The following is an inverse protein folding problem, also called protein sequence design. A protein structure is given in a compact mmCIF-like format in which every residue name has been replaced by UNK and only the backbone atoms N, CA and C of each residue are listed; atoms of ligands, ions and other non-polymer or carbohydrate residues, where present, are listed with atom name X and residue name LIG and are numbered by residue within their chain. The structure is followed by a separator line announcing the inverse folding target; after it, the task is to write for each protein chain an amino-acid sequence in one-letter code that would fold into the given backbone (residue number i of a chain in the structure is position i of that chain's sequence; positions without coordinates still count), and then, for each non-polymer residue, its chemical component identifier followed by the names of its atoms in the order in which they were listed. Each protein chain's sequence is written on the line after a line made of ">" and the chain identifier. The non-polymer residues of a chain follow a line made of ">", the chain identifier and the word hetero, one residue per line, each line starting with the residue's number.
data_IF_949154426773
#
_entry.id   IF_949154426773
#
_cell.length_a   1.000
_cell.length_b   1.000
_cell.length_c   1.000
_cell.angle_alpha   90.00
_cell.angle_beta   90.00
_cell.angle_gamma   90.00
#
_symmetry.space_group_name_H-M   'P 1'
#
loop_
_entity.id
_entity.type
_entity.pdbx_description
1 polymer ?
#
# COMPACT_ATOMS: atom_id res chain seq x y z
N UNK A 1 -15.35 -26.59 -45.59
CA UNK A 1 -14.07 -25.81 -45.22
C UNK A 1 -14.97 -24.46 -44.50
N UNK A 2 -14.17 -24.89 -43.31
CA UNK A 2 -14.79 -24.25 -41.80
C UNK A 2 -13.55 -22.69 -41.59
N UNK A 3 -14.60 -21.75 -41.95
CA UNK A 3 -13.92 -20.36 -41.56
C UNK A 3 -14.25 -19.40 -40.25
N UNK A 4 -13.12 -20.02 -39.85
CA UNK A 4 -13.30 -19.54 -38.07
C UNK A 4 -13.94 -17.62 -37.96
N UNK A 5 -14.39 -17.85 -37.50
CA UNK A 5 -15.60 -16.59 -36.64
C UNK A 5 -14.11 -15.90 -35.83
N UNK A 6 -13.92 -14.92 -36.87
CA UNK A 6 -12.57 -13.85 -35.32
C UNK A 6 -13.57 -13.63 -34.07
N UNK A 7 -13.05 -14.52 -33.18
CA UNK A 7 -13.71 -14.14 -31.59
C UNK A 7 -12.62 -12.47 -31.92
N UNK A 8 -13.07 -10.91 -31.96
CA UNK A 8 -12.77 -9.77 -31.24
C UNK A 8 -12.14 -9.42 -30.21
N UNK A 9 -10.81 -9.51 -29.70
CA UNK A 9 -10.36 -9.85 -28.45
C UNK A 9 -11.38 -8.49 -27.61
N UNK A 10 -12.28 -8.79 -26.38
CA UNK A 10 -13.15 -7.91 -25.77
C UNK A 10 -12.22 -7.04 -25.41
N UNK A 11 -12.53 -5.38 -25.52
CA UNK A 11 -12.02 -3.82 -24.97
C UNK A 11 -13.05 -4.32 -23.99
N UNK A 12 -12.29 -4.14 -23.17
CA UNK A 12 -13.13 -3.57 -21.57
C UNK A 12 -12.39 -3.07 -20.73
N UNK A 13 -12.60 -2.09 -20.41
CA UNK A 13 -12.32 -0.81 -20.14
C UNK A 13 -11.18 -0.39 -19.23
N UNK A 14 -10.89 0.92 -19.48
CA UNK A 14 -10.15 2.38 -18.42
C UNK A 14 -9.43 1.46 -17.62
N UNK A 15 -8.04 1.81 -18.35
CA UNK A 15 -6.97 1.68 -16.72
C UNK A 15 -7.25 3.01 -16.29
N UNK A 16 -8.03 3.04 -14.91
CA UNK A 16 -7.81 4.12 -14.45
C UNK A 16 -6.73 3.99 -13.90
N UNK A 17 -5.11 4.17 -14.23
CA UNK A 17 -4.35 4.50 -13.08
C UNK A 17 -4.43 5.15 -12.26
N UNK A 18 -4.83 4.17 -11.05
CA UNK A 18 -4.75 4.93 -9.67
C UNK A 18 -3.06 5.44 -9.94
N UNK A 19 -2.44 5.94 -10.00
CA UNK A 19 -1.10 6.59 -9.51
C UNK A 19 -0.76 6.80 -7.53
N UNK A 20 -0.79 5.75 -6.92
CA UNK A 20 -0.24 5.97 -6.15
C UNK A 20 1.02 6.86 -5.71
N UNK A 21 0.67 8.09 -5.44
CA UNK A 21 1.21 9.00 -4.79
C UNK A 21 2.62 8.43 -4.01
N UNK A 22 3.59 8.94 -4.12
CA UNK A 22 4.71 8.72 -3.25
C UNK A 22 4.60 9.64 -2.13
N UNK A 23 4.97 9.19 -0.80
CA UNK A 23 5.27 9.68 0.33
C UNK A 23 6.62 10.51 -0.02
N UNK A 24 7.52 10.36 -0.60
CA UNK A 24 8.81 11.08 -0.74
C UNK A 24 9.20 10.46 -2.25
N UNK A 25 9.97 11.43 -3.30
CA UNK A 25 9.80 11.43 -4.40
C UNK A 25 11.53 10.72 -4.76
N UNK A 26 11.79 10.08 -3.34
CA UNK A 26 13.53 9.20 -3.28
C UNK A 26 12.78 7.90 -2.64
N UNK A 27 14.03 6.57 -3.00
CA UNK A 27 13.88 5.44 -1.63
C UNK A 27 14.25 5.92 -0.70
N UNK A 28 13.26 5.57 0.82
CA UNK A 28 13.36 6.24 1.78
C UNK A 28 13.81 4.55 2.99
N UNK A 29 14.54 5.38 4.01
CA UNK A 29 14.81 4.55 5.14
C UNK A 29 14.28 4.81 6.36
N UNK A 30 12.63 4.55 6.62
CA UNK A 30 12.16 5.05 7.74
C UNK A 30 13.42 5.38 9.01
N UNK A 31 13.36 6.22 9.99
CA UNK A 31 14.05 6.13 11.41
C UNK A 31 13.42 6.62 12.62
N UNK A 32 12.02 7.26 11.90
CA UNK A 32 11.52 7.77 13.29
C UNK A 32 10.06 8.16 12.83
N UNK A 33 8.75 8.05 13.08
CA UNK A 33 7.33 8.01 12.98
C UNK A 33 6.91 8.82 14.40
N UNK A 34 6.15 9.96 14.03
CA UNK A 34 6.28 11.08 15.66
C UNK A 34 5.29 12.02 15.09
N UNK A 35 4.35 12.29 15.67
CA UNK A 35 3.44 13.45 15.45
C UNK A 35 4.29 14.78 16.05
N UNK A 36 4.05 16.17 15.71
CA UNK A 36 4.03 17.22 15.89
C UNK A 36 3.46 18.48 15.83
N UNK A 37 3.20 19.23 16.80
CA UNK A 37 2.63 20.30 17.56
C UNK A 37 1.44 19.80 17.39
N UNK A 38 0.46 21.19 18.18
CA UNK A 38 -0.94 20.80 18.87
C UNK A 38 -2.33 20.22 17.81
N UNK A 39 -1.35 20.09 16.60
CA UNK A 39 -2.30 19.38 15.32
C UNK A 39 -2.42 17.94 15.51
N UNK A 40 -1.39 17.29 16.03
CA UNK A 40 -0.62 15.86 16.55
C UNK A 40 -0.44 15.55 14.51
N UNK A 41 0.43 16.39 14.09
CA UNK A 41 0.63 16.44 12.38
C UNK A 41 1.50 15.29 12.21
N UNK A 42 1.44 14.11 11.78
CA UNK A 42 2.53 13.18 11.47
C UNK A 42 3.74 13.67 10.99
N UNK A 43 4.42 13.20 11.28
CA UNK A 43 6.37 13.38 10.93
C UNK A 43 6.70 11.86 10.38
N UNK A 44 7.20 12.04 9.40
CA UNK A 44 8.48 10.58 9.25
C UNK A 44 9.47 11.50 8.96
N UNK A 45 10.57 10.93 9.72
CA UNK A 45 11.98 10.83 9.12
C UNK A 45 12.88 9.77 9.41
N UNK A 46 13.69 10.15 7.96
CA UNK A 46 14.00 9.30 7.21
C UNK A 46 15.25 9.29 6.26
N UNK A 47 16.61 8.16 5.89
CA UNK A 47 17.11 8.53 5.38
C UNK A 47 17.02 8.25 3.42
N UNK A 48 17.63 8.79 2.98
CA UNK A 48 18.33 8.60 1.27
C UNK A 48 19.70 8.80 1.00
N UNK A 49 19.84 7.79 -0.57
CA UNK A 49 20.98 8.31 -0.81
C UNK A 49 21.50 9.99 -0.79
N UNK A 50 21.17 10.19 -0.74
CA UNK A 50 21.11 11.81 -0.11
C UNK A 50 21.86 12.78 1.43
N UNK A 51 21.21 11.81 2.08
CA UNK A 51 20.93 11.93 3.67
C UNK A 51 20.01 12.03 4.20
N UNK A 52 20.07 12.50 5.48
CA UNK A 52 18.85 12.61 6.13
C UNK A 52 17.89 13.76 6.26
N UNK A 53 16.83 13.02 5.71
CA UNK A 53 15.63 13.93 5.90
C UNK A 53 14.53 14.02 6.77
N UNK A 54 13.52 14.76 6.12
CA UNK A 54 12.06 14.64 7.22
C UNK A 54 10.68 15.41 6.37
N UNK A 55 9.74 14.76 6.44
CA UNK A 55 8.68 15.51 5.77
C UNK A 55 7.51 14.88 6.61
N UNK A 56 6.39 16.40 6.24
CA UNK A 56 5.18 16.26 7.15
C UNK A 56 3.92 15.11 6.33
N UNK A 57 2.84 14.29 7.10
CA UNK A 57 2.08 14.00 6.13
C UNK A 57 0.92 14.46 6.81
N UNK A 58 -0.16 15.12 5.64
CA UNK A 58 -1.59 15.36 6.14
C UNK A 58 -2.55 14.02 6.61
N UNK A 59 -2.97 14.46 7.57
CA UNK A 59 -3.73 13.65 8.03
C UNK A 59 -4.64 12.82 7.38
N UNK A 60 -5.02 13.11 6.43
CA UNK A 60 -5.88 12.53 5.73
C UNK A 60 -5.13 11.26 4.19
N UNK A 61 -3.74 12.09 4.62
CA UNK A 61 -2.74 10.77 3.46
C UNK A 61 -2.18 10.08 4.58
N UNK A 62 -2.60 10.22 5.57
CA UNK A 62 -1.60 8.96 6.53
C UNK A 62 -2.83 7.80 7.07
N UNK A 63 -4.20 8.70 7.45
CA UNK A 63 -5.41 7.74 7.65
C UNK A 63 -5.70 7.12 6.29
N UNK A 64 -5.31 7.52 5.25
CA UNK A 64 -5.40 6.13 3.81
C UNK A 64 -4.44 5.22 4.29
N UNK A 65 -2.71 5.73 4.30
CA UNK A 65 -1.95 4.80 4.35
C UNK A 65 -2.33 3.58 5.81
N UNK A 66 -2.38 4.22 6.55
CA UNK A 66 -3.41 3.11 8.05
C UNK A 66 -4.20 2.41 7.18
N UNK A 67 -5.61 2.92 6.83
CA UNK A 67 -6.48 2.04 6.37
C UNK A 67 -6.17 0.58 5.28
N UNK A 68 -5.06 1.37 4.55
CA UNK A 68 -4.87 0.59 3.50
C UNK A 68 -3.55 -0.92 4.35
N UNK A 69 -3.19 -0.39 5.43
CA UNK A 69 -2.02 -1.52 5.99
C UNK A 69 -3.39 -2.60 6.59
N UNK A 70 -4.03 -1.72 7.26
CA UNK A 70 -5.18 -2.57 7.88
C UNK A 70 -6.19 -3.57 7.09
N UNK A 71 -6.81 -3.15 6.16
CA UNK A 71 -7.09 -3.73 4.66
C UNK A 71 -6.90 -4.95 4.17
N UNK A 72 -5.25 -4.76 4.15
CA UNK A 72 -4.32 -6.11 3.72
C UNK A 72 -4.44 -7.16 4.80
N UNK A 73 -3.81 -6.60 6.09
CA UNK A 73 -3.73 -7.45 7.30
C UNK A 73 -5.79 -8.49 7.50
N UNK A 74 -6.43 -7.68 6.99
CA UNK A 74 -8.09 -8.00 7.75
C UNK A 74 -9.10 -7.01 7.24
N UNK A 75 -9.64 -8.59 6.40
CA UNK A 75 -10.70 -7.65 4.95
C UNK A 75 -11.77 -7.03 5.34
N UNK A 76 -12.29 -7.04 6.36
CA UNK A 76 -13.48 -6.53 6.78
C UNK A 76 -13.26 -4.90 8.12
N UNK A 77 -12.27 -4.24 7.75
CA UNK A 77 -12.31 -3.20 8.97
C UNK A 77 -13.29 -2.21 8.74
N UNK A 78 -13.67 -1.57 9.28
CA UNK A 78 -15.12 -0.62 9.60
C UNK A 78 -13.81 0.71 9.80
N UNK A 79 -14.36 1.82 9.41
CA UNK A 79 -14.33 2.87 9.31
C UNK A 79 -12.91 3.23 10.69
N UNK A 80 -11.77 4.52 10.04
CA UNK A 80 -11.01 4.44 11.10
C UNK A 80 -11.39 5.49 11.87
N UNK A 81 -12.00 5.60 13.22
CA UNK A 81 -12.91 6.98 13.56
C UNK A 81 -11.59 7.86 14.31
N UNK A 82 -10.26 7.19 14.79
CA UNK A 82 -9.00 8.17 15.45
C UNK A 82 -7.74 6.72 15.73
N UNK A 83 -6.63 7.67 15.80
CA UNK A 83 -5.37 6.92 15.83
C UNK A 83 -4.71 8.07 16.80
N UNK A 84 -3.82 7.35 17.87
CA UNK A 84 -3.22 7.25 18.56
C UNK A 84 -1.60 6.71 18.56
N UNK A 85 -0.59 7.85 18.50
CA UNK A 85 0.86 7.68 18.83
C UNK A 85 1.12 6.93 20.17
N UNK A 86 1.78 5.78 20.53
CA UNK A 86 2.06 5.28 21.65
C UNK A 86 3.48 5.07 21.62
N UNK A 87 4.05 4.82 22.93
CA UNK A 87 5.56 4.01 23.21
C UNK A 87 5.95 3.02 21.69
N UNK A 88 4.49 1.79 21.72
CA UNK A 88 4.90 0.71 21.18
C UNK A 88 4.49 0.65 19.74
N UNK A 89 4.20 1.79 19.46
CA UNK A 89 3.10 2.22 18.36
C UNK A 89 2.41 2.73 17.73
N UNK A 90 1.17 2.85 16.70
CA UNK A 90 0.04 3.26 16.85
C UNK A 90 -1.14 2.16 16.94
N UNK A 91 -1.73 3.36 18.24
CA UNK A 91 -3.83 2.51 17.98
C UNK A 91 -4.16 2.83 17.48
N UNK A 92 -4.81 2.43 16.88
CA UNK A 92 -6.22 2.24 15.68
C UNK A 92 -7.51 2.38 16.08
N UNK A 93 -8.52 3.10 16.53
CA UNK A 93 -9.56 2.71 16.54
C UNK A 93 -10.44 3.19 15.58
N UNK A 94 -11.27 1.80 15.38
CA UNK A 94 -12.20 1.60 14.14
C UNK A 94 -13.72 1.59 14.54
N UNK A 95 -14.96 1.41 14.12
CA UNK A 95 -16.18 0.83 14.54
C UNK A 95 -16.11 -0.55 14.93
N UNK A 96 -15.13 -0.89 14.37
CA UNK A 96 -15.53 -2.76 14.64
C UNK A 96 -14.20 -3.30 15.50
N UNK A 97 -13.62 -2.48 15.96
CA UNK A 97 -12.31 -3.04 17.09
C UNK A 97 -11.36 -2.19 17.23
N UNK A 98 -10.23 -2.40 17.92
CA UNK A 98 -9.12 -1.40 18.28
C UNK A 98 -8.45 -2.37 17.48
N UNK A 99 -7.08 -1.94 17.20
CA UNK A 99 -5.49 -2.33 16.61
C UNK A 99 -4.39 -1.64 16.97
N UNK A 100 -3.39 -2.40 17.36
CA UNK A 100 -2.03 -1.61 17.56
C UNK A 100 -1.03 -2.07 16.45
N UNK A 101 -0.61 -1.04 15.68
CA UNK A 101 0.95 -1.62 14.35
C UNK A 101 1.64 -1.07 15.26
N UNK A 102 2.41 -1.94 15.63
CA UNK A 102 4.04 -1.53 16.05
C UNK A 102 5.39 -0.83 14.86
N UNK A 103 6.11 -0.37 15.55
CA UNK A 103 6.70 0.75 14.64
C UNK A 103 7.51 0.02 13.48
N UNK A 104 7.96 -1.07 13.89
CA UNK A 104 8.68 -2.01 13.36
C UNK A 104 7.88 -2.06 11.83
N UNK A 105 6.86 -1.94 12.20
CA UNK A 105 5.40 -2.75 11.05
C UNK A 105 5.17 -1.79 10.20
N UNK A 106 5.12 -0.77 10.84
CA UNK A 106 4.45 0.51 10.51
C UNK A 106 5.83 1.11 9.22
N UNK A 107 6.85 1.05 9.64
CA UNK A 107 7.91 1.52 9.16
C UNK A 107 8.18 0.58 7.69
N UNK A 108 8.53 -0.28 8.41
CA UNK A 108 8.29 -1.35 6.91
C UNK A 108 7.11 -1.12 5.81
N UNK A 109 5.83 -0.74 6.21
CA UNK A 109 4.84 -0.88 5.32
C UNK A 109 5.37 0.49 4.74
N UNK A 110 5.36 1.66 4.94
CA UNK A 110 5.35 3.07 4.67
C UNK A 110 6.68 2.98 3.56
N UNK A 111 7.82 2.70 3.93
CA UNK A 111 8.82 2.44 2.63
C UNK A 111 8.47 1.68 1.92
N UNK A 112 7.89 0.90 1.85
CA UNK A 112 7.16 -0.13 0.73
C UNK A 112 6.63 0.37 0.04
N UNK A 113 5.29 1.19 0.60
CA UNK A 113 4.04 1.80 -0.32
C UNK A 113 5.08 2.95 -0.65
N UNK A 114 6.15 3.70 -0.35
CA UNK A 114 6.62 4.68 -1.05
C UNK A 114 7.72 4.34 -2.13
N UNK A 115 7.73 2.79 -2.06
CA UNK A 115 8.40 2.02 -3.32
C UNK A 115 7.48 1.29 -4.06
N UNK A 116 6.64 0.82 -3.84
CA UNK A 116 5.39 0.80 -4.43
C UNK A 116 4.91 2.34 -5.61
N UNK A 117 4.83 2.78 -5.34
CA UNK A 117 4.37 4.31 -5.62
C UNK A 117 5.89 4.67 -6.73
N UNK A 118 6.77 4.30 -6.08
CA UNK A 118 8.14 4.86 -7.14
C UNK A 118 8.32 4.10 -8.28
N UNK A 119 7.82 2.81 -7.93
CA UNK A 119 8.01 1.71 -9.06
C UNK A 119 6.89 1.59 -9.90
N UNK A 120 6.18 2.57 -9.64
CA UNK A 120 4.60 2.86 -10.42
C UNK A 120 4.33 1.44 -10.82
N UNK A 121 3.60 0.85 -9.81
CA UNK A 121 3.51 -1.15 -10.11
C UNK A 121 2.01 -0.62 -10.76
N UNK A 122 1.83 -1.46 -12.00
CA UNK A 122 0.67 -1.54 -12.31
C UNK A 122 -0.26 -3.22 -11.93
N UNK A 123 -1.51 -2.43 -11.74
CA UNK A 123 -2.17 -3.68 -10.94
C UNK A 123 -3.37 -3.68 -12.17
N UNK A 124 -3.72 -5.57 -12.52
CA UNK A 124 -4.61 -5.78 -13.27
C UNK A 124 -5.71 -7.05 -12.16
N UNK A 125 -6.88 -6.60 -12.23
CA UNK A 125 -7.97 -7.52 -11.24
C UNK A 125 -8.27 -8.63 -12.02
N UNK A 126 -8.59 -9.61 -11.64
CA UNK A 126 -9.16 -10.86 -12.16
C UNK A 126 -9.53 -11.41 -11.50
N UNK A 127 -10.50 -12.69 -11.47
CA UNK A 127 -11.96 -12.84 -10.93
C UNK A 127 -11.47 -13.68 -9.41
N UNK A 128 -9.91 -13.86 -9.33
CA UNK A 128 -9.64 -14.11 -7.65
C UNK A 128 -8.18 -14.09 -7.48
N UNK A 129 -7.68 -13.04 -7.94
CA UNK A 129 -6.40 -12.42 -7.74
C UNK A 129 -6.27 -11.71 -8.33
N UNK A 130 -4.96 -10.70 -7.84
CA UNK A 130 -5.09 -9.46 -8.90
C UNK A 130 -3.06 -9.66 -9.45
N UNK A 131 -2.81 -9.26 -10.44
CA UNK A 131 -1.94 -9.68 -11.52
C UNK A 131 -0.90 -7.95 -11.20
N UNK A 132 0.30 -8.02 -10.67
CA UNK A 132 0.81 -6.52 -10.48
C UNK A 132 2.39 -6.98 -11.17
N UNK A 133 2.56 -6.34 -12.44
CA UNK A 133 3.57 -5.88 -12.91
C UNK A 133 4.45 -4.79 -12.71
N UNK A 134 5.97 -4.58 -12.26
CA UNK A 134 6.88 -4.06 -12.15
C UNK A 134 7.43 -3.44 -13.48
N UNK A 135 7.06 -2.52 -14.11
CA UNK A 135 7.56 -2.36 -15.41
C UNK A 135 9.01 -1.69 -15.79
N UNK A 136 9.65 -1.52 -14.44
CA UNK A 136 11.25 -0.27 -13.80
C UNK A 136 11.91 -1.60 -14.16
N UNK A 137 11.07 -3.20 -13.61
CA UNK A 137 12.20 -4.02 -13.30
C UNK A 137 11.68 -5.60 -13.84
N UNK A 138 10.72 -5.24 -14.80
CA UNK A 138 10.18 -6.63 -15.66
C UNK A 138 9.79 -7.62 -14.82
N UNK A 139 9.64 -7.63 -13.46
CA UNK A 139 8.55 -8.56 -12.88
C UNK A 139 7.59 -8.26 -12.25
N UNK A 140 7.10 -9.55 -12.04
CA UNK A 140 5.09 -9.75 -12.38
C UNK A 140 5.03 -10.56 -10.85
N UNK A 141 4.07 -10.43 -10.52
CA UNK A 141 3.38 -11.17 -8.99
C UNK A 141 2.30 -11.13 -8.78
N UNK A 142 1.92 -12.10 -8.54
CA UNK A 142 0.24 -12.64 -8.07
C UNK A 142 -0.10 -12.28 -6.69
N UNK A 143 -1.49 -11.57 -6.11
CA UNK A 143 -2.00 -11.26 -5.03
C UNK A 143 -2.79 -11.69 -4.95
N UNK A 144 -3.36 -12.99 -3.95
CA UNK A 144 -4.36 -13.47 -3.87
C UNK A 144 -4.87 -13.98 -2.44
N UNK A 145 -5.68 -14.56 -1.82
CA UNK A 145 -6.29 -14.24 -0.89
C UNK A 145 -5.27 -15.18 0.24
N UNK A 146 -4.44 -15.66 -0.19
CA UNK A 146 -3.39 -16.47 0.75
C UNK A 146 -2.17 -15.79 1.00
N UNK A 147 -1.66 -14.82 -0.15
CA UNK A 147 -0.43 -13.80 -0.06
C UNK A 147 -0.04 -13.29 -1.28
N UNK A 148 0.88 -13.34 -1.80
CA UNK A 148 1.48 -12.35 -3.16
C UNK A 148 3.03 -13.10 -3.44
N UNK A 149 2.96 -13.85 -4.64
CA UNK A 149 4.07 -15.00 -4.93
C UNK A 149 5.65 -13.95 -5.22
N UNK A 150 5.53 -12.86 -4.71
CA UNK A 150 6.69 -12.41 -4.81
C UNK A 150 7.99 -12.59 -4.50
N UNK A 151 9.03 -12.85 -4.54
CA UNK A 151 10.56 -13.56 -3.60
C UNK A 151 10.50 -12.86 -2.46
N UNK A 152 10.07 -11.83 -2.23
CA UNK A 152 9.93 -10.74 -0.71
C UNK A 152 9.08 -11.84 0.31
N UNK A 153 8.70 -12.87 -0.01
CA UNK A 153 7.84 -14.42 0.85
C UNK A 153 8.96 -14.91 1.24
N UNK A 154 10.21 -14.58 1.22
CA UNK A 154 11.49 -15.01 2.14
C UNK A 154 10.82 -14.49 3.59
N UNK A 155 10.55 -13.51 3.42
CA UNK A 155 9.74 -12.73 4.95
C UNK A 155 8.10 -13.21 5.37
N UNK A 156 7.93 -14.35 4.78
CA UNK A 156 6.19 -14.85 4.73
C UNK A 156 5.42 -14.07 5.86
N UNK A 157 5.54 -13.18 6.41
CA UNK A 157 4.76 -12.27 8.08
C UNK A 157 4.55 -10.57 7.55
N UNK A 158 5.07 -10.13 6.78
CA UNK A 158 4.75 -9.02 6.17
C UNK A 158 4.48 -8.56 4.77
N UNK A 159 4.01 -7.60 5.18
CA UNK A 159 3.10 -6.64 3.38
C UNK A 159 3.93 -6.90 2.97
N UNK A 160 4.07 -7.10 1.65
CA UNK A 160 4.55 -6.62 0.40
C UNK A 160 4.35 -6.00 -0.41
N UNK A 161 4.93 -4.86 -1.20
CA UNK A 161 4.61 -3.36 -1.70
C UNK A 161 3.97 -3.74 -3.16
N UNK A 162 3.47 -5.56 -3.43
CA UNK A 162 2.41 -5.83 -4.49
C UNK A 162 0.86 -5.72 -3.97
N UNK A 163 1.12 -5.78 -2.55
CA UNK A 163 -0.32 -6.09 -1.72
C UNK A 163 -0.75 -4.72 -1.60
N UNK A 164 0.56 -3.86 -1.24
CA UNK A 164 -0.23 -2.70 -1.14
C UNK A 164 -0.20 -1.84 -2.35
N UNK A 165 -0.26 -2.36 -3.48
CA UNK A 165 -0.07 -1.72 -4.63
C UNK A 165 -1.72 -2.29 -5.22
N UNK A 166 -1.90 -3.65 -4.54
CA UNK A 166 -2.97 -3.95 -5.09
C UNK A 166 -4.60 -3.49 -4.32
N UNK A 167 -4.27 -3.43 -2.99
CA UNK A 167 -5.04 -2.72 -2.01
C UNK A 167 -5.59 -1.16 -2.30
N UNK A 168 -4.40 -0.55 -2.59
CA UNK A 168 -4.72 1.02 -3.34
C UNK A 168 -5.85 1.01 -4.29
N UNK A 169 -5.38 0.00 -5.49
CA UNK A 169 -6.41 0.03 -6.50
C UNK A 169 -7.60 -0.75 -6.19
N UNK A 170 -8.02 -1.40 -5.55
CA UNK A 170 -9.03 -1.35 -5.28
C UNK A 170 -10.02 -0.79 -4.57
N UNK A 171 -8.93 0.34 -3.72
CA UNK A 171 -10.11 1.28 -2.96
C UNK A 171 -10.24 2.21 -3.97
N UNK A 172 -8.96 2.17 -5.68
CA UNK A 172 -9.46 3.65 -5.74
C UNK A 172 -10.67 3.38 -6.71
N UNK A 173 -11.19 2.11 -6.86
CA UNK A 173 -12.45 1.77 -7.61
C UNK A 173 -13.35 1.59 -6.76
N UNK A 174 -12.93 2.01 -5.60
CA UNK A 174 -14.31 1.80 -4.40
C UNK A 174 -14.49 0.56 -3.58
N UNK A 175 -13.74 -0.39 -3.88
CA UNK A 175 -13.60 -1.40 -3.06
C UNK A 175 -12.22 -1.82 -2.03
N UNK A 176 -13.09 -2.38 -0.76
CA UNK A 176 -12.17 -2.41 0.26
C UNK A 176 -12.75 -1.80 1.08
#
# INVERSE_FOLDING_TARGET
>A
MVSYVGIQPNHFPNEIISEIQPLVPLEIKIECLKTVGVSNTPQIIYRTSKGRCSTFLSKAQFLNCLLCFLQIKQRNIGKIKSYNFQHSGININTENGKYLIVYPEIHAFLERYNRAALEKLEVELTGISAVVRNPMKGTVAEVNNTGCTCADMIYRRTICKHQIATQLHLQSNGWG
#
